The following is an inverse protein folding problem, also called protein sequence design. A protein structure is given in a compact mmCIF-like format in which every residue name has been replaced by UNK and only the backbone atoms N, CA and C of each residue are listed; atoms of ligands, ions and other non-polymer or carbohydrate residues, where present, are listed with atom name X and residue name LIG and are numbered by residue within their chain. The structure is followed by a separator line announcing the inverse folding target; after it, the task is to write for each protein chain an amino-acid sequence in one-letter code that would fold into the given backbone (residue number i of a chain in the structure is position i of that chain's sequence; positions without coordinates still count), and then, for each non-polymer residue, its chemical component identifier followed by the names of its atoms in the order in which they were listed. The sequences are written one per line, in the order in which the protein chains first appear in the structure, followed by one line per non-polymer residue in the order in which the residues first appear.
data_IF_371416330120
#
_entry.id   IF_371416330120
#
_cell.length_a   1.000
_cell.length_b   1.000
_cell.length_c   1.000
_cell.angle_alpha   90.00
_cell.angle_beta   90.00
_cell.angle_gamma   90.00
#
_symmetry.space_group_name_H-M   'P 1'
#
loop_
_entity.id
_entity.type
_entity.pdbx_description
1 polymer ?
#
# COMPACT_ATOMS: atom_id res chain seq x y z
N UNK A 1 -2.33 24.38 -9.77
CA UNK A 1 -4.00 23.70 -9.55
C UNK A 1 -3.98 23.54 -8.47
N UNK A 2 -5.48 24.39 -7.60
CA UNK A 2 -5.90 24.40 -6.41
C UNK A 2 -6.23 23.03 -5.65
N UNK A 3 -5.63 22.43 -4.58
CA UNK A 3 -5.73 21.73 -4.11
C UNK A 3 -7.10 20.95 -4.00
N UNK A 4 -8.22 21.82 -3.87
CA UNK A 4 -9.42 21.27 -3.76
C UNK A 4 -9.83 20.87 -5.14
N UNK A 5 -9.64 21.37 -6.05
CA UNK A 5 -9.85 20.52 -7.62
C UNK A 5 -9.38 19.38 -7.86
N UNK A 6 -8.49 18.65 -7.21
CA UNK A 6 -7.95 17.35 -7.31
C UNK A 6 -8.67 16.79 -6.47
N UNK A 7 -9.15 16.41 -5.14
CA UNK A 7 -10.11 15.65 -4.86
C UNK A 7 -11.28 15.66 -5.27
N UNK A 8 -12.27 16.68 -5.91
CA UNK A 8 -13.19 16.82 -6.49
C UNK A 8 -12.78 16.26 -8.19
N UNK A 9 -12.08 16.58 -8.61
CA UNK A 9 -11.68 15.53 -9.87
C UNK A 9 -11.85 13.70 -10.04
N UNK A 10 -11.17 13.42 -8.41
CA UNK A 10 -11.02 12.20 -8.41
C UNK A 10 -12.59 11.29 -8.31
N UNK A 11 -13.16 12.23 -7.37
CA UNK A 11 -14.84 11.77 -7.09
C UNK A 11 -15.57 12.01 -8.60
N UNK A 12 -15.23 12.96 -9.61
CA UNK A 12 -16.24 13.74 -10.93
C UNK A 12 -15.83 12.26 -12.23
N UNK A 13 -14.90 11.25 -11.92
CA UNK A 13 -15.03 10.20 -12.89
C UNK A 13 -15.93 9.00 -12.28
N UNK A 14 -17.23 8.46 -13.00
CA UNK A 14 -17.82 7.73 -12.42
C UNK A 14 -17.01 6.15 -12.44
N UNK A 15 -16.25 6.07 -13.35
CA UNK A 15 -15.27 5.28 -13.33
C UNK A 15 -14.48 4.90 -12.29
N UNK A 16 -14.30 5.46 -11.59
CA UNK A 16 -13.09 5.73 -10.34
C UNK A 16 -13.91 5.49 -8.92
N UNK A 17 -15.37 5.91 -8.73
CA UNK A 17 -16.42 5.88 -7.95
C UNK A 17 -16.71 3.89 -7.81
N UNK A 18 -17.09 3.69 -9.23
CA UNK A 18 -17.04 1.94 -9.10
C UNK A 18 -15.88 1.06 -9.34
N UNK A 19 -15.41 1.62 -9.60
CA UNK A 19 -13.68 0.62 -9.06
C UNK A 19 -13.66 0.57 -7.76
N UNK A 20 -13.84 1.86 -6.91
CA UNK A 20 -13.55 2.06 -5.60
C UNK A 20 -15.00 0.76 -4.83
N UNK A 21 -16.15 1.19 -5.48
CA UNK A 21 -17.11 0.45 -5.07
C UNK A 21 -17.11 -1.13 -4.92
N UNK A 22 -16.50 -1.37 -6.54
CA UNK A 22 -16.14 -3.30 -6.42
C UNK A 22 -15.16 -3.73 -6.02
N UNK A 23 -13.77 -2.73 -5.41
CA UNK A 23 -12.79 -3.11 -4.76
C UNK A 23 -13.29 -3.44 -3.39
N UNK A 24 -14.10 -1.98 -2.65
CA UNK A 24 -14.74 -2.39 -1.04
C UNK A 24 -15.67 -3.34 -1.36
N UNK A 25 -16.30 -3.42 -2.17
CA UNK A 25 -17.24 -4.65 -2.06
C UNK A 25 -16.61 -6.40 -2.36
N UNK A 26 -15.95 -6.21 -3.07
CA UNK A 26 -15.14 -7.43 -3.36
C UNK A 26 -14.48 -7.66 -1.62
N UNK A 27 -14.04 -6.87 -1.40
CA UNK A 27 -13.37 -7.05 -0.24
C UNK A 27 -14.19 -7.51 1.17
N UNK A 28 -15.00 -7.00 0.92
CA UNK A 28 -16.43 -7.30 1.65
C UNK A 28 -16.83 -8.77 1.75
N UNK A 29 -17.30 -9.24 0.39
CA UNK A 29 -18.00 -9.86 0.34
C UNK A 29 -16.80 -10.94 0.28
N UNK A 30 -15.59 -11.13 0.36
CA UNK A 30 -14.84 -12.14 -0.17
C UNK A 30 -14.57 -13.07 1.55
N UNK A 31 -14.92 -12.44 2.92
CA UNK A 31 -15.42 -13.20 3.89
C UNK A 31 -16.28 -14.20 3.67
N UNK A 32 -17.24 -14.01 2.78
CA UNK A 32 -18.31 -14.79 2.40
C UNK A 32 -18.10 -16.21 2.04
N UNK A 33 -17.36 -15.47 0.56
CA UNK A 33 -16.89 -16.15 -0.70
C UNK A 33 -15.37 -16.00 -1.48
N UNK A 34 -14.44 -16.86 -1.61
CA UNK A 34 -13.08 -16.33 -1.65
C UNK A 34 -13.44 -15.61 -3.16
N UNK A 35 -13.98 -16.32 -4.26
CA UNK A 35 -14.91 -16.14 -5.42
C UNK A 35 -15.12 -14.55 -5.59
N UNK A 36 -15.56 -13.45 -4.60
CA UNK A 36 -15.50 -12.27 -4.70
C UNK A 36 -14.40 -11.43 -4.51
N UNK A 37 -13.08 -12.12 -4.62
CA UNK A 37 -11.57 -11.61 -4.76
C UNK A 37 -11.68 -11.16 -6.36
N UNK A 38 -12.18 -11.90 -7.34
CA UNK A 38 -12.63 -11.40 -8.74
C UNK A 38 -13.07 -10.29 -9.11
N UNK A 39 -14.53 -9.33 -8.18
CA UNK A 39 -14.54 -8.31 -8.18
C UNK A 39 -13.40 -7.03 -8.19
N UNK A 40 -13.10 -7.57 -6.81
CA UNK A 40 -11.77 -6.79 -5.89
C UNK A 40 -10.56 -6.63 -7.60
N UNK A 41 -10.28 -7.27 -7.87
CA UNK A 41 -9.19 -7.30 -9.41
C UNK A 41 -9.84 -6.72 -10.41
N UNK A 42 -10.99 -7.07 -10.35
CA UNK A 42 -12.36 -5.49 -11.96
C UNK A 42 -12.14 -4.90 -11.57
N UNK A 43 -12.33 -4.63 -10.16
CA UNK A 43 -12.39 -3.24 -9.41
C UNK A 43 -11.15 -1.99 -9.86
N UNK A 44 -9.15 -3.32 -9.15
CA UNK A 44 -8.24 -2.04 -9.42
C UNK A 44 -7.86 -1.95 -10.43
N UNK A 45 -8.68 -3.36 -12.01
CA UNK A 45 -7.80 -3.46 -12.99
C UNK A 45 -8.65 -2.71 -14.61
N UNK A 46 -10.15 -2.75 -14.35
CA UNK A 46 -11.24 -2.70 -15.18
C UNK A 46 -10.75 -1.42 -15.63
N UNK A 47 -11.16 -0.57 -14.73
CA UNK A 47 -10.66 0.99 -15.42
C UNK A 47 -9.56 1.24 -16.19
N UNK A 48 -8.28 0.63 -15.85
CA UNK A 48 -6.98 0.83 -16.83
C UNK A 48 -7.31 -0.24 -18.19
N UNK A 49 -7.82 -1.26 -17.83
CA UNK A 49 -7.92 -1.86 -19.27
C UNK A 49 -9.27 -0.96 -20.06
N UNK A 50 -10.18 -1.26 -19.48
CA UNK A 50 -11.25 0.16 -19.89
C UNK A 50 -11.07 1.32 -20.70
N UNK A 51 -9.86 1.94 -20.34
CA UNK A 51 -9.06 3.22 -20.65
C UNK A 51 -7.95 2.25 -22.12
N UNK A 52 -7.87 1.63 -22.01
CA UNK A 52 -6.07 1.17 -22.88
C UNK A 52 -7.22 0.74 -24.47
N UNK A 53 -7.98 0.07 -24.04
CA UNK A 53 -9.08 -0.57 -24.71
C UNK A 53 -10.02 0.66 -25.63
N UNK A 54 -9.35 2.00 -25.15
CA UNK A 54 -9.86 3.25 -25.77
C UNK A 54 -11.99 3.31 -25.50
N UNK A 55 -12.31 2.40 -25.06
CA UNK A 55 -13.97 2.24 -24.28
C UNK A 55 -13.87 3.72 -23.23
N UNK A 56 -12.93 3.74 -21.86
CA UNK A 56 -12.93 5.00 -21.17
C UNK A 56 -12.00 5.77 -22.02
N UNK A 57 -12.44 7.88 -22.08
CA UNK A 57 -11.80 8.72 -22.24
C UNK A 57 -12.05 9.76 -21.36
N UNK A 58 -12.05 9.55 -19.99
CA UNK A 58 -12.06 10.64 -18.83
C UNK A 58 -10.84 10.99 -18.48
N UNK A 59 -9.15 11.02 -19.39
CA UNK A 59 -8.10 11.13 -18.48
C UNK A 59 -7.84 12.39 -20.09
N UNK A 60 -6.62 13.30 -19.76
CA UNK A 60 -5.99 14.10 -20.65
C UNK A 60 -4.83 13.18 -21.00
N UNK A 61 -3.82 13.20 -22.15
CA UNK A 61 -3.28 12.79 -22.65
C UNK A 61 -1.79 12.14 -21.47
N UNK A 62 -1.18 13.60 -20.78
CA UNK A 62 -0.39 13.51 -19.82
C UNK A 62 -0.74 12.89 -18.80
N UNK A 63 -2.36 13.02 -17.96
CA UNK A 63 -2.20 11.94 -17.13
C UNK A 63 -2.66 10.42 -17.24
N UNK A 64 -2.28 10.22 -18.98
CA UNK A 64 -2.63 8.99 -19.50
C UNK A 64 -1.21 8.46 -19.43
N UNK A 65 -0.13 8.65 -20.20
CA UNK A 65 1.41 8.67 -19.87
C UNK A 65 1.43 8.54 -18.38
N UNK A 66 1.44 9.44 -17.35
CA UNK A 66 2.04 9.00 -16.30
C UNK A 66 0.93 7.39 -15.94
N UNK A 67 -0.17 7.44 -15.51
CA UNK A 67 -0.55 6.60 -15.31
C UNK A 67 -0.31 5.10 -15.94
N UNK A 68 0.35 5.19 -17.46
CA UNK A 68 1.17 4.07 -18.51
C UNK A 68 2.43 3.54 -17.85
N UNK A 69 3.03 4.83 -17.25
CA UNK A 69 4.34 5.02 -16.27
C UNK A 69 4.60 3.96 -14.75
N UNK A 70 3.33 4.59 -13.90
CA UNK A 70 2.93 3.73 -12.96
C UNK A 70 2.53 2.60 -13.12
N UNK A 71 1.75 2.44 -14.08
CA UNK A 71 1.45 0.82 -14.53
C UNK A 71 3.08 0.05 -14.75
N UNK A 72 3.51 0.54 -15.24
CA UNK A 72 4.60 -0.02 -15.24
C UNK A 72 5.92 -0.37 -14.81
N UNK A 73 5.73 0.62 -13.66
CA UNK A 73 6.86 0.74 -12.51
C UNK A 73 6.08 -0.31 -11.97
N UNK A 74 4.74 -0.17 -11.24
CA UNK A 74 3.99 -1.59 -10.30
C UNK A 74 4.44 -3.02 -11.71
N UNK A 75 4.24 -3.04 -12.37
CA UNK A 75 4.11 -4.56 -12.60
C UNK A 75 6.03 -4.65 -12.60
N UNK A 76 6.85 -3.97 -13.08
CA UNK A 76 8.24 -4.39 -13.01
C UNK A 76 8.57 -5.17 -11.41
N UNK A 77 7.99 -3.78 -10.18
CA UNK A 77 8.35 -3.91 -9.10
C UNK A 77 7.63 -4.76 -8.48
N UNK A 78 6.49 -5.37 -8.70
CA UNK A 78 5.25 -6.26 -8.29
C UNK A 78 5.74 -7.32 -8.80
N UNK A 79 6.10 -7.47 -9.89
CA UNK A 79 6.60 -9.15 -10.78
C UNK A 79 7.91 -9.13 -10.43
N UNK A 80 8.72 -8.82 -9.77
CA UNK A 80 10.01 -8.89 -9.33
C UNK A 80 10.06 -9.45 -7.52
N UNK A 81 9.23 -8.59 -6.90
CA UNK A 81 8.92 -8.91 -5.33
C UNK A 81 8.15 -9.58 -5.99
N UNK A 82 7.04 -10.98 -6.35
CA UNK A 82 6.32 -12.15 -6.34
C UNK A 82 7.44 -13.00 -6.86
N UNK A 83 8.52 -12.54 -7.95
CA UNK A 83 9.22 -13.47 -8.58
C UNK A 83 10.19 -13.73 -7.30
N UNK A 84 10.51 -12.81 -6.53
CA UNK A 84 11.70 -13.10 -5.52
C UNK A 84 11.09 -14.03 -4.02
N UNK A 85 10.17 -13.69 -3.97
CA UNK A 85 8.99 -14.38 -2.92
C UNK A 85 8.53 -16.15 -3.36
N UNK A 86 8.07 -16.19 -4.54
CA UNK A 86 8.30 -17.62 -5.51
C UNK A 86 9.59 -18.50 -5.21
N UNK A 87 10.54 -17.56 -5.51
CA UNK A 87 12.10 -18.48 -5.88
C UNK A 87 12.68 -18.53 -4.27
N UNK A 88 11.99 -17.82 -3.53
CA UNK A 88 12.65 -17.87 -1.65
C UNK A 88 12.14 -19.14 -1.08
N UNK A 89 10.10 -19.14 -1.67
CA UNK A 89 10.09 -20.40 -1.51
C UNK A 89 9.88 -21.35 -1.53
N UNK A 90 10.45 -21.66 -3.43
CA UNK A 90 10.79 -23.09 -3.86
C UNK A 90 12.03 -23.15 -3.15
N UNK A 91 13.10 -22.23 -2.67
CA UNK A 91 14.41 -22.58 -2.40
C UNK A 91 14.55 -23.19 -0.67
N UNK A 92 13.57 -22.62 -0.34
CA UNK A 92 12.73 -23.29 1.49
C UNK A 92 12.30 -24.84 1.18
N UNK A 93 11.69 -25.17 0.18
CA UNK A 93 11.09 -26.57 0.26
C UNK A 93 12.06 -27.12 -0.09
N UNK A 94 12.83 -27.63 0.76
CA UNK A 94 13.82 -29.25 0.74
C UNK A 94 13.10 -30.12 0.32
N UNK A 95 13.96 -31.35 -0.09
CA UNK A 95 13.19 -32.91 -0.89
C UNK A 95 12.33 -33.35 -0.13
N UNK A 96 11.73 -33.42 1.21
CA UNK A 96 11.22 -34.15 1.93
C UNK A 96 9.83 -34.00 1.82
N UNK A 97 9.43 -34.97 1.51
CA UNK A 97 7.80 -35.32 1.24
C UNK A 97 7.67 -35.60 3.04
N UNK A 98 6.41 -34.32 3.28
CA UNK A 98 5.71 -34.47 3.79
C UNK A 98 4.73 -33.64 3.53
N UNK A 99 3.06 -33.98 3.11
CA UNK A 99 1.91 -33.84 2.98
C UNK A 99 1.46 -32.86 4.20
N UNK A 100 1.61 -31.63 4.14
CA UNK A 100 1.03 -31.00 5.37
C UNK A 100 0.10 -30.19 5.32
N UNK A 101 -1.35 -30.30 5.54
CA UNK A 101 -3.04 -29.94 5.42
C UNK A 101 -2.75 -28.38 5.39
N UNK A 102 -2.15 -27.82 5.04
CA UNK A 102 -2.14 -26.06 5.14
C UNK A 102 -2.58 -26.01 3.71
N UNK A 103 -3.55 -24.91 3.15
CA UNK A 103 -3.88 -24.70 2.11
C UNK A 103 -2.65 -23.74 1.68
N UNK A 104 -1.76 -24.18 1.03
CA UNK A 104 -0.57 -23.50 0.99
C UNK A 104 -0.86 -22.60 -0.62
N UNK A 105 -1.57 -22.84 -1.58
CA UNK A 105 -2.16 -21.85 -2.44
C UNK A 105 -2.77 -20.85 -2.30
N UNK A 106 -4.44 -20.83 -1.04
CA UNK A 106 -4.46 -20.05 -1.27
C UNK A 106 -3.42 -18.69 -0.28
N UNK A 107 -2.62 -19.27 0.54
CA UNK A 107 -2.01 -17.83 1.26
C UNK A 107 -1.05 -17.28 0.81
N UNK A 108 -0.45 -18.06 -0.80
CA UNK A 108 0.89 -17.63 -1.77
C UNK A 108 -0.31 -16.92 -2.05
N UNK A 109 -0.75 -17.18 -2.84
CA UNK A 109 -2.01 -16.34 -4.16
C UNK A 109 -2.49 -14.81 -2.96
N UNK A 110 -2.70 -14.86 -2.14
CA UNK A 110 -3.13 -13.99 -1.01
C UNK A 110 -2.23 -12.61 -0.65
N UNK A 111 -0.86 -13.16 -0.87
CA UNK A 111 0.55 -13.05 -0.49
C UNK A 111 1.29 -11.82 -1.80
N UNK A 112 0.86 -12.79 -2.45
CA UNK A 112 1.37 -12.08 -3.93
C UNK A 112 -0.27 -11.23 -4.35
N UNK A 113 -1.33 -11.21 -4.23
CA UNK A 113 -2.07 -10.22 -4.69
C UNK A 113 -2.19 -8.86 -4.14
N UNK A 114 -1.43 -9.10 -2.49
CA UNK A 114 -1.30 -8.40 -1.19
C UNK A 114 -0.47 -7.17 -1.97
N UNK A 115 0.91 -7.65 -2.14
CA UNK A 115 2.38 -7.09 -2.77
C UNK A 115 2.01 -6.93 -4.53
N UNK A 116 0.91 -7.24 -4.95
CA UNK A 116 1.15 -6.81 -6.51
C UNK A 116 0.27 -5.35 -6.08
N UNK A 117 -1.17 -5.89 -5.69
CA UNK A 117 -2.13 -4.10 -5.33
C UNK A 117 -1.29 -3.48 -4.35
N UNK A 118 -0.25 -3.69 -3.44
CA UNK A 118 0.40 -2.36 -2.70
C UNK A 118 1.61 -1.85 -3.27
N UNK A 119 1.98 -2.91 -4.41
CA UNK A 119 2.75 -2.30 -5.51
C UNK A 119 2.53 -1.33 -6.22
N UNK A 120 1.17 -1.35 -7.03
CA UNK A 120 0.07 -0.78 -7.76
C UNK A 120 0.12 0.45 -7.05
N UNK A 121 -0.79 0.28 -6.02
CA UNK A 121 -1.10 1.38 -5.31
C UNK A 121 0.04 2.43 -4.96
N UNK A 122 1.52 1.92 -4.48
CA UNK A 122 2.57 2.96 -4.33
C UNK A 122 3.13 2.89 -5.38
N UNK A 123 2.82 2.91 -6.72
CA UNK A 123 3.14 3.42 -7.92
C UNK A 123 2.33 4.34 -8.08
N UNK A 124 1.28 4.35 -8.35
CA UNK A 124 -0.27 5.21 -8.34
C UNK A 124 0.08 6.24 -7.89
N UNK A 125 0.47 6.12 -6.28
CA UNK A 125 -0.08 7.18 -5.80
C UNK A 125 1.20 8.39 -5.86
N UNK A 126 2.77 7.30 -6.25
CA UNK A 126 3.91 8.26 -6.41
C UNK A 126 4.24 9.02 -7.23
N UNK A 127 3.52 8.54 -8.53
CA UNK A 127 3.99 9.18 -9.89
C UNK A 127 2.84 9.83 -10.06
N UNK A 128 1.74 10.12 -9.53
CA UNK A 128 0.74 10.92 -9.89
C UNK A 128 0.70 12.29 -9.02
N UNK A 129 1.16 12.31 -7.84
CA UNK A 129 1.10 13.33 -6.68
C UNK A 129 2.37 14.24 -6.49
N UNK A 130 3.48 13.83 -6.64
CA UNK A 130 4.60 14.17 -6.33
C UNK A 130 5.02 13.71 -5.09
N UNK A 131 6.27 13.53 -4.73
CA UNK A 131 6.87 12.87 -3.66
C UNK A 131 6.21 13.32 -2.57
N UNK A 132 6.11 14.33 -1.90
CA UNK A 132 5.57 15.49 -1.00
C UNK A 132 4.01 15.09 -0.80
N UNK A 133 3.51 15.15 -1.57
CA UNK A 133 2.02 14.85 -1.34
C UNK A 133 1.66 13.29 -1.30
N UNK A 134 2.36 12.58 -1.77
CA UNK A 134 2.10 11.23 -1.94
C UNK A 134 2.56 10.87 -0.59
N UNK A 135 3.59 10.85 0.07
CA UNK A 135 4.10 10.57 1.46
C UNK A 135 2.92 11.05 2.38
N UNK A 136 1.98 12.33 2.40
CA UNK A 136 1.70 12.33 3.03
C UNK A 136 -0.07 11.70 2.64
N UNK A 137 -0.20 11.72 1.65
CA UNK A 137 -1.96 10.85 1.76
C UNK A 137 -1.75 9.63 1.97
N UNK A 138 -0.53 8.77 1.85
CA UNK A 138 -0.27 7.37 2.77
C UNK A 138 -0.11 7.73 4.01
N UNK A 139 0.27 8.46 4.58
CA UNK A 139 0.64 8.58 6.44
C UNK A 139 -1.17 8.88 6.63
N UNK A 140 -1.91 9.64 5.87
CA UNK A 140 -2.90 10.16 6.17
C UNK A 140 -4.02 9.03 5.87
N UNK A 141 -4.13 7.87 4.87
CA UNK A 141 -4.87 7.19 4.58
C UNK A 141 -4.22 5.42 5.30
N UNK A 142 -2.99 5.71 6.02
CA UNK A 142 -2.96 4.36 6.69
C UNK A 142 -2.95 5.12 8.48
N UNK A 143 -2.98 6.27 8.70
CA UNK A 143 -3.51 6.84 9.97
C UNK A 143 -5.46 6.63 10.13
N UNK A 144 -6.01 6.79 8.81
CA UNK A 144 -7.32 6.72 9.28
C UNK A 144 -7.55 4.95 9.01
N UNK A 145 -7.02 4.13 8.23
CA UNK A 145 -7.20 2.81 8.58
C UNK A 145 -6.79 2.44 9.32
N UNK A 146 -5.77 2.72 10.44
CA UNK A 146 -5.18 2.42 11.74
C UNK A 146 -6.54 2.93 12.84
N UNK A 147 -6.94 3.80 12.79
CA UNK A 147 -8.05 4.56 13.63
C UNK A 147 -9.23 3.74 13.46
N UNK A 148 -9.58 3.39 12.17
CA UNK A 148 -10.92 3.06 11.95
C UNK A 148 -10.59 1.53 12.32
N UNK A 149 -9.64 0.61 12.48
CA UNK A 149 -9.76 -1.13 12.36
C UNK A 149 -9.50 -0.60 14.44
N UNK A 150 -8.61 0.22 14.89
CA UNK A 150 -8.62 0.73 16.42
C UNK A 150 -10.66 0.77 17.21
N UNK A 151 -11.04 1.64 17.06
CA UNK A 151 -12.22 1.52 16.83
C UNK A 151 -13.33 0.46 16.40
N UNK A 152 -13.35 -0.26 15.57
CA UNK A 152 -13.77 -1.81 15.30
C UNK A 152 -13.26 -2.52 16.38
N UNK A 153 -11.94 -2.87 16.91
CA UNK A 153 -11.44 -3.93 17.68
C UNK A 153 -11.54 -3.60 19.04
N UNK A 154 -12.26 -2.27 19.60
CA UNK A 154 -12.78 -2.07 20.74
C UNK A 154 -13.82 -2.77 21.34
N UNK A 155 -13.49 -3.95 21.92
CA UNK A 155 -14.63 -4.75 22.76
C UNK A 155 -15.10 -4.37 23.64
N UNK A 156 -15.71 -3.56 23.40
CA UNK A 156 -16.82 -2.52 24.26
C UNK A 156 -16.35 -2.04 25.68
N UNK A 157 -14.89 -1.03 25.74
CA UNK A 157 -13.78 -0.46 26.59
C UNK A 157 -13.63 0.76 26.00
N UNK A 158 -14.36 1.58 25.85
CA UNK A 158 -13.96 2.79 25.45
C UNK A 158 -12.33 3.64 25.61
N UNK A 159 -12.05 2.98 26.78
CA UNK A 159 -10.27 3.60 27.21
C UNK A 159 -9.64 2.89 26.50
N UNK A 160 -9.34 1.75 26.42
CA UNK A 160 -9.04 0.90 25.22
C UNK A 160 -8.98 1.00 23.91
N UNK A 161 -10.18 1.68 23.74
CA UNK A 161 -10.38 1.82 22.05
C UNK A 161 -9.90 2.84 21.62
N UNK A 162 -9.84 4.44 22.63
CA UNK A 162 -9.11 6.06 23.30
C UNK A 162 -8.04 5.83 22.75
N UNK A 163 -7.04 4.73 24.14
CA UNK A 163 -5.53 4.41 23.79
C UNK A 163 -4.77 3.80 23.02
N UNK A 164 -5.80 3.18 21.91
CA UNK A 164 -5.34 2.26 20.95
C UNK A 164 -5.23 3.54 19.85
N UNK A 165 -6.52 4.20 19.56
CA UNK A 165 -6.67 5.29 18.55
C UNK A 165 -5.54 6.40 18.76
N UNK A 166 -4.64 6.56 19.67
CA UNK A 166 -3.72 7.35 20.07
C UNK A 166 -2.78 6.76 19.03
N UNK A 167 -2.57 5.27 18.88
CA UNK A 167 -1.47 5.05 17.85
C UNK A 167 -1.36 5.67 16.49
N UNK A 168 -2.60 6.20 16.27
CA UNK A 168 -2.90 7.35 14.66
C UNK A 168 -2.31 8.41 14.78
N UNK A 169 -2.20 9.40 16.04
CA UNK A 169 -1.57 10.39 16.24
C UNK A 169 -0.48 10.62 15.50
N UNK A 170 0.67 9.94 15.81
CA UNK A 170 2.26 9.85 14.83
C UNK A 170 1.91 10.07 13.34
N UNK A 171 1.29 9.36 12.85
CA UNK A 171 1.03 8.94 11.56
C UNK A 171 0.41 10.55 11.07
N UNK A 172 -0.61 11.18 11.64
CA UNK A 172 -1.46 12.41 11.52
C UNK A 172 -0.62 13.38 11.58
N UNK A 173 0.50 13.41 12.28
CA UNK A 173 1.24 14.54 12.54
C UNK A 173 2.42 14.38 11.34
N UNK A 174 2.99 13.32 11.48
CA UNK A 174 3.87 13.00 10.42
C UNK A 174 3.50 13.54 9.12
N UNK A 175 1.64 13.44 8.96
CA UNK A 175 1.35 13.66 7.55
C UNK A 175 1.43 15.28 7.36
N UNK A 176 1.27 15.97 8.31
CA UNK A 176 0.68 17.57 8.61
C UNK A 176 2.48 18.36 8.80
N UNK A 177 3.43 17.68 9.59
CA UNK A 177 4.58 17.90 9.75
C UNK A 177 5.48 18.02 9.05
N UNK A 178 5.61 17.08 8.73
CA UNK A 178 6.32 15.60 6.94
C UNK A 178 6.66 17.25 5.90
N UNK A 179 6.07 17.76 5.66
CA UNK A 179 6.04 18.92 4.89
C UNK A 179 6.71 20.33 5.31
N UNK A 180 7.09 20.45 6.44
CA UNK A 180 7.78 21.44 7.19
C UNK A 180 8.91 20.93 7.10
N UNK A 181 9.10 19.96 7.56
CA UNK A 181 10.88 19.09 8.06
C UNK A 181 10.83 17.65 7.32
N UNK A 182 10.82 17.60 5.96
CA UNK A 182 10.62 16.24 5.33
C UNK A 182 12.18 15.55 5.41
N UNK A 183 13.07 16.05 5.70
CA UNK A 183 14.15 15.12 5.96
C UNK A 183 13.74 14.55 7.51
N UNK A 184 13.85 15.23 8.54
CA UNK A 184 13.62 14.55 10.03
C UNK A 184 12.26 13.98 9.50
N UNK A 185 11.30 13.76 9.38
CA UNK A 185 10.37 12.64 9.15
C UNK A 185 10.44 11.63 8.52
N UNK A 186 11.25 12.05 6.79
CA UNK A 186 11.91 10.62 6.44
C UNK A 186 13.00 10.03 7.27
N UNK A 187 13.76 10.40 7.72
CA UNK A 187 14.91 9.95 8.65
C UNK A 187 14.21 8.71 9.74
N UNK A 188 12.94 9.53 10.64
CA UNK A 188 12.21 9.12 11.67
C UNK A 188 11.54 8.00 11.09
N UNK A 189 10.96 8.16 9.95
CA UNK A 189 9.79 6.95 9.34
C UNK A 189 10.85 5.88 9.23
N UNK A 190 12.12 6.42 8.17
CA UNK A 190 13.10 4.97 7.94
C UNK A 190 13.60 4.14 8.97
N UNK A 191 13.94 4.79 10.22
CA UNK A 191 14.48 4.82 11.16
C UNK A 191 13.39 3.67 12.25
N UNK A 192 11.97 4.53 12.13
CA UNK A 192 11.04 3.57 12.38
C UNK A 192 10.23 2.33 11.91
N UNK A 193 10.65 2.36 10.90
CA UNK A 193 10.60 1.37 9.63
C UNK A 193 11.61 -0.23 10.37
N UNK A 194 12.92 0.27 10.18
CA UNK A 194 14.30 -0.31 10.49
C UNK A 194 13.75 -1.38 12.28
N UNK A 195 13.32 -0.70 12.86
CA UNK A 195 12.65 -0.76 14.24
C UNK A 195 12.18 -1.84 14.24
N UNK A 196 10.52 -1.08 13.36
CA UNK A 196 9.48 -2.41 13.21
C UNK A 196 10.04 -3.71 12.73
N UNK A 197 10.89 -3.42 11.13
CA UNK A 197 11.45 -4.89 10.64
C UNK A 197 12.51 -5.48 12.11
N UNK A 198 13.17 -5.11 13.16
CA UNK A 198 14.15 -5.95 14.03
C UNK A 198 12.46 -6.57 14.76
N UNK A 199 11.78 -5.61 15.15
CA UNK A 199 10.65 -5.78 16.90
C UNK A 199 10.16 -7.20 16.15
N UNK A 200 9.21 -7.06 14.98
CA UNK A 200 8.29 -8.18 14.16
C UNK A 200 9.60 -9.16 13.96
N UNK A 201 10.63 -9.22 14.27
CA UNK A 201 11.33 -10.77 14.31
C UNK A 201 11.12 -11.54 13.76
N UNK A 202 12.25 -10.56 11.92
CA UNK A 202 12.43 -11.02 10.79
C UNK A 202 13.26 -12.38 10.78
N UNK A 203 13.90 -12.55 12.35
CA UNK A 203 14.92 -13.64 12.45
C UNK A 203 14.06 -15.05 12.67
N UNK A 204 12.67 -14.87 13.16
CA UNK A 204 11.60 -15.84 13.69
C UNK A 204 10.70 -15.80 12.24
N UNK A 205 10.42 -15.13 11.54
CA UNK A 205 9.90 -15.02 9.84
C UNK A 205 10.59 -16.39 9.55
N UNK A 206 11.88 -16.63 9.28
CA UNK A 206 12.30 -17.99 8.80
C UNK A 206 12.08 -19.20 9.32
N UNK A 207 11.87 -19.26 10.26
CA UNK A 207 11.64 -20.12 11.29
C UNK A 207 10.30 -21.21 11.05
N UNK A 208 9.56 -20.23 11.65
CA UNK A 208 7.71 -20.93 11.76
C UNK A 208 7.14 -20.69 10.60
N UNK A 209 6.53 -21.37 10.06
CA UNK A 209 5.31 -21.13 9.01
C UNK A 209 4.11 -20.31 10.44
N UNK A 210 3.71 -20.54 11.12
CA UNK A 210 2.53 -19.56 11.67
C UNK A 210 2.96 -18.27 11.56
N UNK A 211 4.70 -17.45 11.46
CA UNK A 211 4.33 -16.37 11.39
C UNK A 211 4.20 -15.79 9.71
N UNK A 212 3.66 -16.35 8.99
CA UNK A 212 3.14 -15.97 7.75
C UNK A 212 2.45 -14.97 8.06
N UNK A 213 1.34 -14.96 8.84
CA UNK A 213 0.26 -13.72 8.82
C UNK A 213 1.42 -12.52 9.11
N UNK A 214 2.03 -12.62 10.12
CA UNK A 214 2.92 -11.27 10.19
C UNK A 214 3.73 -10.74 8.95
N UNK A 215 4.00 -11.77 7.86
CA UNK A 215 5.06 -11.04 6.47
C UNK A 215 4.42 -10.30 5.44
N UNK A 216 3.01 -10.43 5.76
CA UNK A 216 1.66 -10.09 5.40
C UNK A 216 1.45 -8.73 5.87
N UNK A 217 1.35 -8.74 7.27
CA UNK A 217 1.36 -7.79 8.17
C UNK A 217 2.02 -6.47 7.92
N UNK A 218 3.69 -7.08 7.54
CA UNK A 218 5.21 -6.61 7.88
C UNK A 218 4.96 -5.63 6.07
N UNK A 219 4.68 -6.36 4.89
CA UNK A 219 4.27 -5.95 3.92
C UNK A 219 3.37 -4.37 3.50
N UNK A 220 2.37 -5.05 3.99
CA UNK A 220 1.13 -4.22 4.54
C UNK A 220 1.65 -2.59 4.89
N UNK A 221 2.38 -2.72 5.99
CA UNK A 221 2.44 -1.45 7.17
C UNK A 221 3.65 -1.01 7.13
N UNK A 222 5.29 -1.97 6.26
CA UNK A 222 6.02 -1.38 6.67
C UNK A 222 6.80 -0.88 5.00
N UNK A 223 6.03 -1.09 4.12
CA UNK A 223 6.19 -1.30 2.43
C UNK A 223 5.51 0.50 2.61
N UNK A 224 4.81 1.01 2.81
CA UNK A 224 4.17 2.26 3.12
C UNK A 224 4.92 2.99 3.23
N UNK A 225 5.30 2.81 5.19
CA UNK A 225 6.44 3.89 5.63
C UNK A 225 7.81 3.96 5.18
N UNK A 226 8.40 2.63 4.62
CA UNK A 226 9.64 3.11 4.12
C UNK A 226 9.60 3.92 2.67
N UNK A 227 8.52 3.76 1.66
CA UNK A 227 7.93 4.51 0.54
C UNK A 227 7.77 5.88 0.66
N UNK A 228 7.08 6.28 1.70
CA UNK A 228 6.86 7.37 2.44
C UNK A 228 8.26 8.23 3.04
N UNK A 229 8.90 7.51 3.59
CA UNK A 229 10.63 7.71 4.30
C UNK A 229 10.89 8.27 2.77
N UNK A 230 11.46 7.25 2.01
CA UNK A 230 12.50 7.85 1.00
C UNK A 230 11.51 9.28 0.18
N UNK A 231 10.52 8.91 -0.19
CA UNK A 231 9.38 10.18 -0.94
C UNK A 231 9.72 11.11 -0.08
N UNK A 232 9.91 11.50 0.91
CA UNK A 232 10.14 12.53 1.76
C UNK A 232 12.00 13.12 1.53
N UNK A 233 12.75 11.98 1.71
CA UNK A 233 14.00 12.20 1.99
C UNK A 233 14.53 12.57 0.33
N UNK A 234 14.21 12.46 -0.99
CA UNK A 234 14.03 12.78 -2.25
C UNK A 234 13.41 14.19 -1.92
N UNK A 235 12.39 14.10 -1.49
CA UNK A 235 11.58 15.88 -2.16
C UNK A 235 12.76 16.91 -1.21
N UNK A 236 13.36 16.74 -0.68
CA UNK A 236 14.41 17.85 0.50
C UNK A 236 15.63 18.11 -0.25
N UNK A 237 16.13 16.86 -1.04
CA UNK A 237 17.83 17.21 -1.45
C UNK A 237 16.67 18.17 -3.18
N UNK A 238 15.64 17.76 -3.81
CA UNK A 238 15.49 18.44 -4.68
C UNK A 238 15.16 20.07 -4.23
N UNK A 239 14.83 20.46 -3.21
CA UNK A 239 14.30 21.97 -2.88
C UNK A 239 15.94 22.46 -2.54
N UNK A 240 16.49 21.51 -1.87
CA UNK A 240 17.73 22.37 -1.57
C UNK A 240 19.17 22.61 -2.71
N UNK A 241 18.47 21.87 -3.88
CA UNK A 241 19.23 22.22 -5.55
C UNK A 241 18.68 23.12 -6.02
N UNK A 242 17.29 23.67 -5.76
CA UNK A 242 16.52 24.71 -6.41
C UNK A 242 17.45 25.88 -5.63
N UNK A 243 17.49 25.93 -4.47
CA UNK A 243 18.33 27.10 -3.37
C UNK A 243 19.18 27.38 -4.16
N UNK A 244 20.23 26.85 -4.63
CA UNK A 244 21.67 26.89 -4.69
C UNK A 244 22.11 27.47 -6.42
N UNK A 245 20.86 27.65 -7.34
CA UNK A 245 20.78 28.17 -8.44
C UNK A 245 19.62 29.68 -8.60
#
# INVERSE_FOLDING_TARGET
MSRSRAIASWFRSPSNVIAGTLVLGGFILAEIDWGFIALTGVGIFGPGILRELGWLRDKDEFEMRAARRAGYHAYLVGGLVVFLLIAVYRSLEGPEETPTPIDYPSLLVTTIFAVLWFTWLLSSLLSYWGALKSARRILYAFGTVWLIFNIMAGEGNWVTSVMQSLLAVPFFAAAWLGPRWPRLFGTILLLASGYFFYLFGYHEMLADPLAWGRSVVLVLFFGPLVASGIALFKSAQIRDGDEET
#
